data_IF_250975443878
#
_entry.id   IF_250975443878
#
_cell.length_a   1.000
_cell.length_b   1.000
_cell.length_c   1.000
_cell.angle_alpha   90.00
_cell.angle_beta   90.00
_cell.angle_gamma   90.00
#
_symmetry.space_group_name_H-M   'P 1'
#
loop_
_entity.id
_entity.type
_entity.pdbx_description
1 polymer ?
#
# COMPACT_ATOMS: atom_id res chain seq x y z
N UNK A 1 6.09 3.97 10.79
CA UNK A 1 5.93 2.39 10.56
C UNK A 1 7.70 1.93 10.20
N UNK A 2 8.00 0.98 11.26
CA UNK A 2 9.49 0.74 11.22
C UNK A 2 9.13 -0.33 9.88
N UNK A 3 10.81 -0.57 9.27
CA UNK A 3 11.40 -0.95 8.01
C UNK A 3 10.55 -0.64 6.79
N UNK A 4 9.75 0.47 6.46
CA UNK A 4 9.44 1.48 5.70
C UNK A 4 10.30 2.15 4.92
N UNK A 5 10.70 2.02 3.78
CA UNK A 5 11.99 2.57 3.14
C UNK A 5 11.11 3.52 2.05
N UNK A 6 10.40 3.36 1.17
CA UNK A 6 9.46 3.97 0.24
C UNK A 6 7.74 3.87 0.20
N UNK A 7 7.24 4.90 -0.11
CA UNK A 7 5.95 4.75 -0.45
C UNK A 7 5.63 6.28 -1.90
N UNK A 8 5.12 5.31 -2.17
CA UNK A 8 4.20 6.15 -3.82
C UNK A 8 2.94 6.08 -3.87
N UNK A 9 2.42 7.30 -3.55
CA UNK A 9 0.72 7.28 -3.40
C UNK A 9 0.49 8.09 -5.12
N UNK A 10 -0.30 7.51 -5.73
CA UNK A 10 -0.51 8.21 -6.95
C UNK A 10 -2.10 8.47 -6.77
N UNK A 11 -2.84 9.19 -7.25
CA UNK A 11 -4.33 9.46 -7.89
C UNK A 11 -4.56 8.54 -8.93
N UNK A 12 -5.96 7.85 -8.76
CA UNK A 12 -6.12 7.42 -10.23
C UNK A 12 -7.71 7.99 -10.60
N UNK A 13 -8.30 8.17 -9.51
CA UNK A 13 -9.95 8.92 -10.31
C UNK A 13 -10.16 9.51 -8.79
N UNK A 14 -11.14 10.86 -9.25
CA UNK A 14 -11.95 11.40 -7.74
C UNK A 14 -13.30 11.18 -8.30
N UNK A 15 -14.20 10.63 -7.68
CA UNK A 15 -15.41 10.89 -7.45
C UNK A 15 -16.38 11.95 -6.84
N UNK A 16 -17.50 12.10 -6.92
CA UNK A 16 -18.25 12.72 -5.81
C UNK A 16 -17.97 13.03 -4.22
N UNK A 17 -18.11 11.88 -3.79
CA UNK A 17 -17.53 11.37 -2.25
C UNK A 17 -16.01 10.69 -2.16
N UNK A 18 -15.32 10.46 -2.69
CA UNK A 18 -14.61 9.37 -2.97
C UNK A 18 -13.42 9.72 -3.26
N UNK A 19 -11.90 9.42 -3.38
CA UNK A 19 -11.04 9.56 -3.77
C UNK A 19 -10.35 8.29 -4.02
N UNK A 20 -9.88 7.38 -5.16
CA UNK A 20 -9.54 6.18 -5.51
C UNK A 20 -7.85 6.10 -6.09
N UNK A 21 -6.75 5.47 -4.65
CA UNK A 21 -5.54 6.03 -5.21
C UNK A 21 -4.96 4.72 -4.99
N UNK A 22 -3.79 4.77 -5.57
CA UNK A 22 -2.61 3.12 -5.82
C UNK A 22 -1.97 3.46 -4.99
N UNK A 23 -1.10 2.83 -3.87
CA UNK A 23 -0.10 3.47 -2.97
C UNK A 23 0.82 1.86 -3.15
N UNK A 24 2.06 2.12 -3.54
CA UNK A 24 3.03 1.30 -3.62
C UNK A 24 3.92 1.47 -2.43
N UNK A 25 3.83 0.20 -1.30
CA UNK A 25 5.17 1.02 -0.53
C UNK A 25 6.12 -0.38 -0.17
N UNK A 26 7.56 0.14 -0.15
CA UNK A 26 8.51 -0.77 -0.55
C UNK A 26 9.42 -0.77 0.99
N UNK A 27 10.13 -1.93 0.88
CA UNK A 27 10.64 -1.59 2.58
C UNK A 27 11.23 -3.35 2.58
N UNK A 28 11.98 -3.50 3.93
CA UNK A 28 11.90 -4.89 4.49
C UNK A 28 11.02 -5.50 5.73
N UNK A 29 10.78 -6.82 5.63
CA UNK A 29 10.46 -7.66 6.77
C UNK A 29 9.00 -6.60 6.62
N UNK A 30 8.05 -6.40 5.59
CA UNK A 30 7.02 -5.54 6.21
C UNK A 30 6.05 -5.96 6.70
N UNK A 31 5.29 -5.61 7.75
CA UNK A 31 4.13 -6.36 8.74
C UNK A 31 2.59 -5.81 7.42
N UNK A 32 2.44 -6.38 6.87
CA UNK A 32 1.20 -6.35 5.75
C UNK A 32 -0.25 -6.22 6.70
N UNK A 33 -0.34 -6.49 7.89
CA UNK A 33 -1.42 -6.16 8.89
C UNK A 33 -1.31 -4.94 9.55
N UNK A 34 -0.08 -4.73 10.03
CA UNK A 34 0.35 -3.50 10.56
C UNK A 34 0.18 -2.00 9.34
N UNK A 35 0.23 -2.41 8.26
CA UNK A 35 0.05 -1.61 7.09
C UNK A 35 -1.42 -1.33 6.82
N UNK A 36 -1.88 -2.31 6.79
CA UNK A 36 -3.76 -2.62 7.02
C UNK A 36 -4.80 -1.81 7.60
N UNK A 37 -4.27 -2.01 9.40
CA UNK A 37 -4.75 -1.44 10.39
C UNK A 37 -4.15 0.19 9.76
N UNK A 38 -3.20 0.39 9.92
CA UNK A 38 -2.44 1.76 9.81
C UNK A 38 -3.75 2.67 8.50
N UNK A 39 -3.79 2.07 7.56
CA UNK A 39 -5.08 2.97 6.45
C UNK A 39 -5.76 2.91 6.94
N UNK A 40 -6.64 2.02 7.98
CA UNK A 40 -8.12 1.70 7.99
C UNK A 40 -8.56 2.96 9.00
N UNK A 41 -7.04 3.12 9.91
CA UNK A 41 -7.29 4.24 10.56
C UNK A 41 -7.21 5.47 10.47
N UNK A 42 -6.48 5.52 9.09
CA UNK A 42 -6.69 6.88 8.10
C UNK A 42 -7.86 7.14 7.43
N UNK A 43 -9.36 6.43 7.83
CA UNK A 43 -10.35 6.01 6.54
C UNK A 43 -10.03 5.50 5.58
N UNK A 44 -8.79 5.04 5.18
CA UNK A 44 -8.89 4.45 3.99
C UNK A 44 -9.62 2.99 3.91
N UNK A 45 -10.31 2.83 3.08
CA UNK A 45 -10.85 1.25 2.48
C UNK A 45 -9.71 0.32 1.34
N UNK A 46 -9.01 -0.45 2.11
CA UNK A 46 -8.19 -1.30 0.78
C UNK A 46 -9.42 -2.23 -0.37
N UNK A 47 -9.36 -1.66 -1.10
CA UNK A 47 -10.20 -2.69 -2.59
C UNK A 47 -9.85 -3.91 -2.84
N UNK A 48 -8.50 -3.84 -3.22
CA UNK A 48 -7.58 -4.91 -3.69
C UNK A 48 -6.28 -4.98 -3.40
N UNK A 49 -5.70 -5.80 -3.30
CA UNK A 49 -3.91 -5.63 -3.33
C UNK A 49 -3.62 -6.02 -4.19
N UNK A 50 -3.10 -5.43 -5.39
CA UNK A 50 -2.45 -6.02 -6.70
C UNK A 50 -1.51 -6.70 -6.91
N UNK A 51 -0.52 -6.03 -6.48
CA UNK A 51 0.94 -6.98 -6.25
C UNK A 51 1.24 -7.42 -4.99
N UNK A 52 1.92 -8.36 -4.82
CA UNK A 52 3.04 -8.51 -3.26
C UNK A 52 3.96 -9.57 -4.10
N UNK A 53 5.54 -8.52 -3.56
CA UNK A 53 6.54 -8.75 -3.87
C UNK A 53 7.56 -9.48 -2.09
N UNK A 54 7.98 -10.42 -2.25
CA UNK A 54 8.17 -11.11 -1.46
C UNK A 54 9.36 -11.89 -1.60
N UNK A 55 10.85 -11.86 -0.32
CA UNK A 55 11.75 -12.84 -0.49
C UNK A 55 13.20 -11.89 -1.00
N UNK A 56 14.45 -12.55 -0.54
CA UNK A 56 15.70 -11.66 -0.42
C UNK A 56 15.85 -10.88 -2.70
N UNK A 57 15.19 -11.17 -3.20
CA UNK A 57 15.57 -10.48 -4.47
C UNK A 57 13.53 -10.34 -4.77
N UNK A 58 13.61 -9.01 -5.30
CA UNK A 58 11.71 -8.59 -5.98
C UNK A 58 12.10 -9.22 -7.48
N UNK A 59 11.22 -10.29 -7.65
CA UNK A 59 10.65 -10.22 -8.97
C UNK A 59 9.47 -10.09 -9.23
N UNK A 60 9.45 -9.02 -10.30
CA UNK A 60 8.23 -8.48 -11.10
C UNK A 60 7.55 -9.24 -11.76
N UNK A 61 6.36 -9.38 -12.31
CA UNK A 61 5.06 -9.81 -12.91
C UNK A 61 4.67 -9.25 -14.42
#
# INVERSE_FOLDING_TARGET
MPNVEGVNISLVEIDQNTESVKVAIEGENLDIKQIQEMMKDHGAVIHSIDEVAVGKKIVTI
#
